data_IF_441678204525
#
_entry.id   IF_441678204525
#
_cell.length_a   1.000
_cell.length_b   1.000
_cell.length_c   1.000
_cell.angle_alpha   90.00
_cell.angle_beta   90.00
_cell.angle_gamma   90.00
#
_symmetry.space_group_name_H-M   'P 1'
#
loop_
_entity.id
_entity.type
_entity.pdbx_description
1 polymer ?
#
# COMPACT_ATOMS: atom_id res chain seq x y z
N UNK A 1 9.78 -7.09 11.50
CA UNK A 1 8.61 -7.07 10.59
C UNK A 1 8.19 -7.62 9.49
N UNK A 2 7.09 -8.50 9.13
CA UNK A 2 6.96 -9.29 8.31
C UNK A 2 7.13 -8.84 6.70
N UNK A 3 6.40 -7.32 6.74
CA UNK A 3 6.05 -6.28 5.32
C UNK A 3 7.07 -4.97 6.04
N UNK A 4 7.98 -4.70 5.52
CA UNK A 4 8.47 -3.48 5.09
C UNK A 4 8.20 -2.44 4.46
N UNK A 5 8.07 -1.29 4.38
CA UNK A 5 7.99 -0.14 3.61
C UNK A 5 8.43 0.98 3.49
N UNK A 6 9.44 1.29 1.93
CA UNK A 6 10.29 2.42 2.01
C UNK A 6 10.27 3.21 1.35
N UNK A 7 9.97 4.66 0.61
CA UNK A 7 10.24 5.39 2.21
C UNK A 7 8.95 5.07 2.82
N UNK A 8 8.73 5.38 4.51
CA UNK A 8 7.61 5.58 5.11
C UNK A 8 6.70 6.15 5.00
N UNK A 9 7.53 7.23 4.92
CA UNK A 9 6.28 9.52 4.71
C UNK A 9 6.53 9.39 3.44
N UNK A 10 5.19 9.85 2.85
CA UNK A 10 4.83 10.63 1.89
C UNK A 10 5.25 12.21 1.74
N UNK A 11 5.98 12.82 1.25
CA UNK A 11 5.82 14.55 1.13
C UNK A 11 5.83 14.21 -0.41
N UNK A 12 4.52 15.49 -0.26
CA UNK A 12 4.10 15.36 -1.23
C UNK A 12 2.91 16.53 -1.19
N UNK A 13 3.40 17.93 -1.93
CA UNK A 13 2.84 19.14 -1.89
C UNK A 13 1.70 18.83 -1.99
N UNK A 14 0.65 20.12 -1.35
CA UNK A 14 -0.72 20.12 -0.96
C UNK A 14 -1.05 20.52 -3.19
N UNK A 15 -0.39 21.30 -3.81
CA UNK A 15 -0.85 21.63 -4.79
C UNK A 15 -1.32 20.13 -5.89
N UNK A 16 -0.45 18.84 -5.70
CA UNK A 16 -0.72 17.71 -6.09
C UNK A 16 1.28 16.91 -5.98
N UNK A 17 0.99 15.92 -6.49
CA UNK A 17 2.08 15.02 -6.60
C UNK A 17 1.86 13.56 -6.80
N UNK A 18 3.18 12.95 -6.83
CA UNK A 18 3.11 11.53 -6.97
C UNK A 18 4.32 10.73 -5.54
N UNK A 19 4.08 9.97 -4.93
CA UNK A 19 4.93 9.24 -3.75
C UNK A 19 4.63 8.04 -4.33
N UNK A 20 6.06 6.90 -4.47
CA UNK A 20 6.08 5.26 -4.41
C UNK A 20 6.70 4.96 -3.32
N UNK A 21 5.98 4.30 -2.81
CA UNK A 21 6.67 3.21 -1.30
C UNK A 21 6.43 1.76 -2.09
N UNK A 22 7.66 1.33 -1.39
CA UNK A 22 8.08 0.06 -2.17
C UNK A 22 7.94 -1.03 -0.63
N UNK A 23 7.11 -1.50 -0.73
CA UNK A 23 6.27 -2.90 0.31
C UNK A 23 7.24 -3.95 -0.33
N UNK A 24 8.19 -4.39 0.96
CA UNK A 24 9.41 -6.09 0.69
C UNK A 24 8.55 -6.88 1.75
N UNK A 25 8.61 -8.14 1.53
CA UNK A 25 8.14 -9.53 1.54
C UNK A 25 9.64 -10.24 2.06
N UNK A 26 9.52 -9.65 4.13
CA UNK A 26 10.58 -10.81 4.60
C UNK A 26 10.68 -12.15 5.23
N UNK A 27 9.06 -12.43 4.50
CA UNK A 27 9.11 -14.12 4.78
C UNK A 27 8.95 -15.12 4.01
N UNK A 28 8.99 -16.50 4.06
CA UNK A 28 9.24 -17.30 3.29
C UNK A 28 7.79 -18.18 2.59
N UNK A 29 6.69 -17.24 2.69
CA UNK A 29 5.10 -17.10 2.65
C UNK A 29 4.87 -15.91 1.78
N UNK A 30 3.70 -16.21 1.30
CA UNK A 30 3.34 -15.15 0.13
C UNK A 30 2.51 -14.31 0.84
N UNK A 31 2.70 -13.00 1.12
CA UNK A 31 1.54 -12.06 1.86
C UNK A 31 0.43 -11.56 1.17
N UNK A 32 -0.56 -11.27 1.51
CA UNK A 32 -1.47 -10.48 0.70
C UNK A 32 -1.47 -9.40 2.01
N UNK A 33 -1.94 -8.17 0.92
CA UNK A 33 -2.47 -6.57 2.01
C UNK A 33 -3.50 -6.03 0.88
N UNK A 34 -3.70 -5.18 2.00
CA UNK A 34 -4.65 -3.73 2.21
C UNK A 34 -4.79 -2.81 2.05
N UNK A 35 -4.50 -1.73 1.44
CA UNK A 35 -3.99 -0.18 1.45
C UNK A 35 -5.25 0.00 2.02
N UNK A 36 -5.16 1.05 3.21
CA UNK A 36 -6.00 2.10 3.47
C UNK A 36 -5.99 3.55 3.87
N UNK A 37 -6.39 4.34 3.38
CA UNK A 37 -6.28 5.80 3.74
C UNK A 37 -7.52 6.65 4.72
N UNK A 38 -6.82 7.75 5.19
CA UNK A 38 -7.57 8.43 6.27
C UNK A 38 -8.34 9.48 5.05
N UNK A 39 -7.97 9.96 3.81
CA UNK A 39 -8.68 10.69 3.18
C UNK A 39 -8.39 9.74 1.62
N UNK A 40 -9.50 9.36 1.16
CA UNK A 40 -9.36 9.48 0.08
C UNK A 40 -10.21 10.44 -1.23
N UNK A 41 -10.81 11.76 -0.72
CA UNK A 41 -10.86 12.28 -1.74
C UNK A 41 -9.66 13.16 -2.38
N UNK A 42 -8.50 13.45 -1.44
CA UNK A 42 -7.46 14.35 -2.26
C UNK A 42 -5.91 13.08 -2.38
N UNK A 43 -6.19 11.88 -1.81
CA UNK A 43 -5.41 10.80 -1.76
C UNK A 43 -6.05 9.93 -2.94
N UNK A 44 -5.22 9.19 -3.73
CA UNK A 44 -5.24 7.90 -4.31
C UNK A 44 -4.11 7.05 -4.22
N UNK A 45 -4.58 5.58 -3.96
CA UNK A 45 -3.57 4.83 -3.49
C UNK A 45 -3.49 3.81 -4.68
N UNK A 46 -3.07 3.54 -5.47
CA UNK A 46 -2.39 2.09 -6.41
C UNK A 46 -1.30 1.09 -6.16
N UNK A 47 -1.96 -0.26 -6.45
CA UNK A 47 -2.75 -0.79 -5.96
C UNK A 47 -3.42 -0.92 -4.77
N UNK A 48 -5.00 -1.22 -4.49
CA UNK A 48 -5.32 -0.89 -3.45
C UNK A 48 -5.28 -2.46 -2.41
N UNK A 49 -5.40 -3.38 -3.37
CA UNK A 49 -5.42 -5.07 -2.74
C UNK A 49 -4.07 -5.71 -3.64
N UNK A 50 -3.05 -6.16 -3.00
CA UNK A 50 -2.24 -7.43 -3.69
C UNK A 50 -1.57 -8.17 -3.11
N UNK A 51 -0.86 -8.79 -3.56
CA UNK A 51 0.28 -10.12 -3.16
C UNK A 51 1.65 -9.38 -3.29
N UNK A 52 2.46 -9.88 -2.19
CA UNK A 52 4.01 -10.13 -2.47
C UNK A 52 4.50 -11.35 -1.93
N UNK A 53 4.59 -11.63 -3.23
CA UNK A 53 5.55 -13.53 -2.60
C UNK A 53 6.70 -13.30 -2.04
N UNK A 54 6.74 -14.31 -1.32
CA UNK A 54 8.25 -14.68 -0.83
C UNK A 54 9.99 -14.08 -1.00
N UNK A 55 10.53 -13.24 -0.30
CA UNK A 55 11.33 -12.23 -0.39
C UNK A 55 11.25 -11.27 -1.50
N UNK A 56 10.12 -11.38 -2.06
CA UNK A 56 9.62 -9.99 -3.27
C UNK A 56 9.14 -9.13 -2.62
N UNK A 57 8.82 -7.98 -3.50
CA UNK A 57 8.06 -6.76 -3.18
C UNK A 57 7.26 -6.12 -4.29
N UNK A 58 6.37 -5.10 -3.35
CA UNK A 58 5.23 -4.70 -4.57
C UNK A 58 5.55 -2.90 -4.24
N UNK A 59 5.08 -2.77 -5.55
CA UNK A 59 5.01 -1.19 -5.56
C UNK A 59 4.03 -0.60 -5.04
N UNK A 60 3.82 0.49 -4.14
CA UNK A 60 2.24 1.28 -4.16
C UNK A 60 2.80 2.76 -4.74
N UNK A 61 1.83 3.48 -5.33
CA UNK A 61 1.53 4.84 -5.82
C UNK A 61 0.83 4.83 -5.14
N UNK A 62 1.09 6.30 -4.60
CA UNK A 62 0.27 7.54 -3.88
C UNK A 62 0.43 8.77 -4.44
N UNK A 63 -0.68 8.94 -5.06
CA UNK A 63 -1.02 10.32 -5.91
C UNK A 63 -1.84 11.48 -5.42
N UNK A 64 -1.46 12.23 -4.83
CA UNK A 64 -2.05 13.56 -4.05
C UNK A 64 -2.85 14.47 -5.15
N UNK A 65 -3.99 14.80 -4.75
CA UNK A 65 -4.42 15.51 -5.95
C UNK A 65 -4.73 17.21 -5.45
N UNK A 66 -5.13 17.78 -5.96
CA UNK A 66 -5.30 19.55 -5.40
C UNK A 66 -6.02 19.30 -4.14
N UNK A 67 -5.63 20.19 -3.17
CA UNK A 67 -6.24 20.54 -2.17
C UNK A 67 -6.06 21.25 -0.76
N UNK A 68 -6.16 21.06 0.70
CA UNK A 68 -5.77 21.75 1.44
C UNK A 68 -4.31 20.88 2.08
N UNK A 69 -3.74 21.58 2.54
CA UNK A 69 -2.39 20.89 3.31
C UNK A 69 -3.42 20.45 4.57
N UNK A 70 -2.84 19.38 4.70
CA UNK A 70 -3.40 18.24 5.81
C UNK A 70 -2.51 16.93 5.92
N UNK A 71 -2.02 16.26 7.25
CA UNK A 71 -1.36 15.37 7.44
C UNK A 71 -2.51 14.08 8.06
N UNK A 72 -2.48 13.58 6.82
CA UNK A 72 -3.24 11.84 6.42
C UNK A 72 -2.17 10.78 6.58
N UNK A 73 -3.15 9.80 6.78
CA UNK A 73 -2.52 8.28 7.42
C UNK A 73 -2.70 7.67 6.17
N UNK A 74 -1.85 6.60 5.27
CA UNK A 74 -2.23 5.50 4.70
C UNK A 74 -1.23 4.22 5.47
N UNK A 75 -2.66 3.22 5.23
CA UNK A 75 -1.94 1.88 6.87
C UNK A 75 -1.98 0.66 5.88
N UNK A 76 -0.79 -0.11 5.18
CA UNK A 76 -0.71 -1.52 4.93
C UNK A 76 -1.42 -2.73 5.89
N UNK A 77 -2.66 -2.80 5.92
CA UNK A 77 -2.89 -4.21 6.57
C UNK A 77 -2.40 -5.45 5.58
N UNK A 78 -2.22 -6.45 6.40
CA UNK A 78 -1.55 -7.35 5.87
C UNK A 78 -1.97 -9.12 6.77
N UNK A 79 -1.74 -9.99 5.94
CA UNK A 79 -1.82 -11.47 6.71
C UNK A 79 -1.51 -12.40 5.28
N UNK A 80 -0.98 -13.52 5.78
CA UNK A 80 -1.11 -14.69 4.87
C UNK A 80 -2.02 -14.95 3.93
N UNK A 81 -1.24 -15.09 2.89
CA UNK A 81 -2.61 -15.00 1.77
C UNK A 81 -2.80 -16.61 1.71
N UNK A 82 -4.14 -16.91 1.47
CA UNK A 82 -4.69 -18.56 1.05
C UNK A 82 -4.22 -19.02 0.23
N UNK A 83 -4.06 -20.30 0.55
CA UNK A 83 -3.25 -21.34 -0.68
C UNK A 83 -4.07 -21.12 -1.49
N UNK A 84 -3.42 -20.79 -3.46
CA UNK A 84 -4.14 -20.67 -4.19
C UNK A 84 -4.78 -19.56 -4.52
N UNK A 85 -4.41 -18.86 -3.85
CA UNK A 85 -5.48 -17.46 -3.90
C UNK A 85 -4.98 -16.80 -5.33
N UNK A 86 -5.72 -16.49 -5.82
CA UNK A 86 -5.26 -15.81 -6.99
C UNK A 86 -6.34 -13.87 -6.83
N UNK A 87 -7.30 -13.92 -6.13
CA UNK A 87 -7.97 -12.27 -6.11
C UNK A 87 -7.85 -11.77 -5.26
N UNK A 88 -6.71 -10.74 -4.40
CA UNK A 88 -6.35 -10.35 -3.50
C UNK A 88 -7.01 -9.48 -2.46
N UNK A 89 -8.42 -9.06 -3.65
CA UNK A 89 -9.85 -8.35 -3.09
C UNK A 89 -10.46 -9.29 -2.40
N UNK A 90 -10.91 -10.29 -2.67
CA UNK A 90 -11.89 -11.13 -2.49
C UNK A 90 -11.27 -12.38 -1.56
N UNK A 91 -9.89 -12.47 -1.62
CA UNK A 91 -9.12 -13.48 -0.42
C UNK A 91 -8.62 -12.28 0.63
N UNK A 92 -8.70 -11.18 1.06
CA UNK A 92 -8.31 -10.44 2.01
C UNK A 92 -9.68 -9.98 3.05
N UNK A 93 -11.27 -9.91 2.01
CA UNK A 93 -12.22 -9.54 2.38
C UNK A 93 -12.76 -8.47 2.45
#
# INVERSE_FOLDING_TARGET
MPLTVEPLEAAVPAAGGKSTHQLTNNTDQRMIFKIRSTNNDEYRVRPVFGFVDPAGNASIEVTRLNGPPKDDRIVVQFAPAPRNATDAREAFG
#
